data_IF_348696987474
#
_entry.id   IF_348696987474
#
_cell.length_a   1.000
_cell.length_b   1.000
_cell.length_c   1.000
_cell.angle_alpha   90.00
_cell.angle_beta   90.00
_cell.angle_gamma   90.00
#
_symmetry.space_group_name_H-M   'P 1'
#
loop_
_entity.id
_entity.type
_entity.pdbx_description
1 polymer ?
#
# COMPACT_ATOMS: atom_id res chain seq x y z
N UNK A 1 -13.64 -3.13 17.24
CA UNK A 1 -14.13 -4.04 16.32
C UNK A 1 -13.06 -4.41 15.06
N UNK A 2 -13.26 -5.97 15.15
CA UNK A 2 -12.69 -5.88 14.00
C UNK A 2 -13.31 -6.06 12.52
N UNK A 3 -12.79 -5.32 11.57
CA UNK A 3 -12.74 -5.36 10.15
C UNK A 3 -13.41 -6.43 9.32
N UNK A 4 -14.14 -5.89 8.59
CA UNK A 4 -14.43 -7.06 7.33
C UNK A 4 -13.62 -7.26 6.50
N UNK A 5 -13.10 -8.55 6.13
CA UNK A 5 -12.19 -8.99 5.10
C UNK A 5 -12.86 -9.43 4.16
N UNK A 6 -12.49 -8.90 3.08
CA UNK A 6 -12.88 -9.33 1.68
C UNK A 6 -11.59 -9.85 0.50
N UNK A 7 -11.62 -10.95 0.12
CA UNK A 7 -10.73 -11.33 -0.57
C UNK A 7 -10.55 -11.84 -1.96
N UNK A 8 -9.84 -11.59 -2.96
CA UNK A 8 -9.91 -10.90 -4.36
C UNK A 8 -9.14 -11.83 -4.70
N UNK A 9 -9.54 -13.00 -5.79
CA UNK A 9 -8.91 -13.18 -6.74
C UNK A 9 -8.16 -12.55 -8.23
N UNK A 10 -6.79 -12.84 -8.41
CA UNK A 10 -6.39 -11.77 -9.28
C UNK A 10 -5.59 -12.69 -10.25
N UNK A 11 -5.27 -12.40 -11.71
CA UNK A 11 -4.92 -13.36 -12.50
C UNK A 11 -3.19 -13.38 -12.05
N UNK A 12 -2.95 -12.49 -11.51
CA UNK A 12 -1.45 -12.34 -10.78
C UNK A 12 -1.22 -12.55 -9.35
N UNK A 13 -2.17 -13.43 -8.37
CA UNK A 13 -2.36 -13.62 -7.34
C UNK A 13 -1.44 -15.06 -6.91
N UNK A 14 -0.89 -15.11 -5.33
CA UNK A 14 -0.42 -16.79 -5.03
C UNK A 14 -1.18 -17.89 -4.92
N UNK A 15 -0.90 -18.77 -5.38
CA UNK A 15 -1.22 -19.77 -5.23
C UNK A 15 -1.32 -20.57 -3.40
N UNK A 16 -0.35 -20.18 -3.19
CA UNK A 16 -0.08 -20.27 -1.64
C UNK A 16 0.67 -18.75 -1.41
N UNK A 17 -0.65 -18.29 -0.40
CA UNK A 17 -0.43 -17.11 0.55
C UNK A 17 0.92 -17.89 1.51
N UNK A 18 1.38 -16.51 2.16
CA UNK A 18 2.33 -16.51 3.72
C UNK A 18 1.42 -16.67 4.75
N UNK A 19 2.25 -16.95 5.83
CA UNK A 19 1.07 -16.90 6.98
C UNK A 19 1.05 -15.82 7.33
N UNK A 20 -0.64 -15.30 8.72
CA UNK A 20 -0.66 -16.15 8.55
C UNK A 20 -2.40 -16.89 7.76
N UNK A 21 -2.15 -16.01 6.65
CA UNK A 21 -3.30 -16.37 5.44
C UNK A 21 -3.16 -17.83 4.86
N UNK A 22 -4.32 -18.52 4.68
CA UNK A 22 -4.75 -19.39 3.72
C UNK A 22 -5.46 -19.35 2.42
N UNK A 23 -4.37 -19.61 1.42
CA UNK A 23 -5.55 -20.01 0.00
C UNK A 23 -6.70 -20.85 0.22
N UNK A 24 -7.84 -21.16 -0.32
CA UNK A 24 -8.87 -21.79 -0.89
C UNK A 24 -8.09 -22.47 -1.80
N UNK A 25 -8.81 -23.86 -1.58
CA UNK A 25 -8.04 -24.97 -2.92
C UNK A 25 -8.58 -24.46 -4.28
N UNK A 26 -7.74 -24.55 -5.29
CA UNK A 26 -7.97 -24.12 -6.61
C UNK A 26 -8.30 -22.77 -6.77
N UNK A 27 -7.72 -21.40 -5.72
CA UNK A 27 -7.74 -20.23 -5.77
C UNK A 27 -6.93 -19.29 -6.29
N UNK A 28 -6.41 -18.62 -6.71
CA UNK A 28 -5.38 -17.75 -6.86
C UNK A 28 -5.76 -16.16 -6.30
N UNK A 29 -5.12 -16.18 -5.07
CA UNK A 29 -5.19 -15.17 -4.42
C UNK A 29 -4.79 -13.44 -4.63
N UNK A 30 -5.12 -12.60 -5.38
CA UNK A 30 -3.97 -10.98 -5.41
C UNK A 30 -4.28 -10.49 -4.53
N UNK A 31 -5.30 -10.09 -3.56
CA UNK A 31 -5.66 -9.41 -2.56
C UNK A 31 -6.58 -9.59 -1.44
N UNK A 32 -6.05 -9.18 -0.21
CA UNK A 32 -7.41 -8.95 1.05
C UNK A 32 -7.45 -7.78 1.59
N UNK A 33 -8.26 -7.03 1.20
CA UNK A 33 -8.88 -6.09 1.77
C UNK A 33 -10.08 -6.35 3.15
N UNK A 34 -9.37 -4.58 4.23
CA UNK A 34 -10.30 -4.36 4.84
C UNK A 34 -11.15 -3.23 4.55
N UNK A 35 -12.54 -3.90 4.57
CA UNK A 35 -13.95 -2.78 4.63
C UNK A 35 -13.45 -1.38 5.32
N UNK A 36 -13.23 -0.48 4.89
CA UNK A 36 -13.08 0.81 5.65
C UNK A 36 -14.06 0.80 6.76
N UNK A 37 -13.86 1.42 7.43
CA UNK A 37 -15.09 1.44 8.60
C UNK A 37 -15.59 3.03 8.42
N UNK A 38 -16.38 3.16 9.02
CA UNK A 38 -17.58 4.57 8.92
C UNK A 38 -16.79 5.25 9.41
N UNK A 39 -16.01 5.19 10.65
CA UNK A 39 -15.37 6.58 11.12
C UNK A 39 -13.80 6.76 10.31
N UNK A 40 -13.46 6.28 9.29
CA UNK A 40 -12.02 6.42 8.74
C UNK A 40 -12.18 6.14 7.80
N UNK A 41 -13.11 6.48 6.99
CA UNK A 41 -13.68 6.35 5.09
C UNK A 41 -12.44 6.76 4.37
N UNK A 42 -11.44 7.17 4.78
CA UNK A 42 -10.29 7.95 3.74
C UNK A 42 -9.31 6.56 3.79
N UNK A 43 -9.58 5.49 4.69
CA UNK A 43 -8.11 4.92 4.56
C UNK A 43 -8.89 3.58 4.04
N UNK A 44 -7.97 2.92 3.15
CA UNK A 44 -8.12 1.31 2.79
C UNK A 44 -6.81 0.88 3.37
N UNK A 45 -6.98 0.16 3.95
CA UNK A 45 -5.88 -1.65 4.44
C UNK A 45 -5.77 -2.67 3.59
N UNK A 46 -4.61 -2.77 2.87
CA UNK A 46 -4.77 -4.36 2.11
C UNK A 46 -3.71 -5.41 2.29
N UNK A 47 -3.54 -6.68 1.89
CA UNK A 47 -2.32 -7.13 1.71
C UNK A 47 -2.77 -7.84 0.84
N UNK A 48 -1.27 -7.29 -0.51
CA UNK A 48 -1.32 -8.16 -1.82
C UNK A 48 -0.08 -8.86 -2.01
N UNK A 49 -0.75 -10.04 -2.67
CA UNK A 49 -0.25 -11.40 -2.81
C UNK A 49 0.36 -11.10 -4.50
N UNK A 50 1.46 -11.69 -5.22
CA UNK A 50 1.86 -11.51 -6.18
C UNK A 50 2.47 -12.40 -6.95
N UNK A 51 2.24 -13.08 -7.94
CA UNK A 51 3.41 -14.72 -8.29
C UNK A 51 4.18 -13.99 -9.58
N UNK A 52 2.88 -12.94 -9.89
CA UNK A 52 3.68 -12.11 -11.64
C UNK A 52 3.14 -10.83 -11.30
N UNK A 53 4.18 -9.89 -12.24
CA UNK A 53 4.09 -8.32 -12.41
C UNK A 53 2.56 -7.79 -12.73
N UNK A 54 2.11 -6.83 -12.02
CA UNK A 54 1.05 -5.87 -11.78
C UNK A 54 1.59 -5.27 -13.36
N UNK A 55 0.14 -4.50 -13.92
CA UNK A 55 0.66 -3.29 -14.28
C UNK A 55 1.09 -2.54 -14.15
N UNK A 56 1.69 -1.51 -14.72
CA UNK A 56 2.76 -0.56 -15.02
C UNK A 56 1.44 0.44 -15.10
N UNK A 57 1.10 1.19 -14.00
CA UNK A 57 0.40 2.48 -13.84
C UNK A 57 0.97 3.62 -12.43
N UNK A 58 -0.58 4.43 -13.19
CA UNK A 58 -0.31 5.50 -11.59
C UNK A 58 -1.35 5.95 -10.72
N UNK A 59 -1.20 6.89 -9.95
CA UNK A 59 -2.86 7.42 -9.40
C UNK A 59 -2.58 8.67 -9.34
N UNK A 60 -3.80 9.65 -9.68
CA UNK A 60 -3.98 10.81 -9.49
C UNK A 60 -4.04 11.59 -8.15
N UNK A 61 -3.46 12.83 -7.75
CA UNK A 61 -3.97 13.26 -7.02
C UNK A 61 -5.02 14.00 -6.67
N UNK A 62 -5.38 14.13 -4.99
CA UNK A 62 -7.12 14.69 -5.32
C UNK A 62 -7.51 16.31 -6.12
N UNK A 63 -6.08 16.85 -5.55
CA UNK A 63 -5.94 17.86 -6.55
C UNK A 63 -6.49 17.72 -8.12
N UNK A 64 -5.91 16.78 -9.02
CA UNK A 64 -6.43 16.86 -10.03
C UNK A 64 -7.92 15.77 -10.16
N UNK A 65 -8.15 15.03 -8.97
CA UNK A 65 -9.54 14.48 -8.96
C UNK A 65 -10.64 15.43 -9.15
N UNK A 66 -10.72 16.33 -7.96
CA UNK A 66 -11.14 17.45 -7.60
C UNK A 66 -11.69 18.18 -9.11
N UNK A 67 -10.50 18.52 -10.29
CA UNK A 67 -10.03 19.53 -11.16
C UNK A 67 -11.21 18.38 -12.24
N UNK A 68 -10.93 17.39 -12.06
CA UNK A 68 -11.84 16.57 -13.07
C UNK A 68 -13.23 16.25 -12.88
N UNK A 69 -13.39 16.61 -11.74
CA UNK A 69 -15.27 16.56 -10.51
C UNK A 69 -15.25 15.10 -10.96
N UNK A 70 -14.88 14.18 -10.09
CA UNK A 70 -14.34 13.02 -9.47
C UNK A 70 -14.80 13.07 -8.14
N UNK A 71 -14.31 14.82 -7.67
CA UNK A 71 -14.13 14.87 -6.17
C UNK A 71 -12.98 14.33 -5.52
N UNK A 72 -12.61 14.07 -4.12
CA UNK A 72 -11.73 14.15 -3.42
C UNK A 72 -11.21 12.17 -3.39
N UNK A 73 -10.71 12.03 -4.44
CA UNK A 73 -10.06 10.59 -5.11
C UNK A 73 -8.79 10.68 -5.10
N UNK A 74 -8.21 10.95 -5.02
CA UNK A 74 -6.49 10.95 -5.21
C UNK A 74 -6.07 9.70 -4.36
N UNK A 75 -5.14 9.20 -4.52
CA UNK A 75 -4.73 8.28 -4.40
C UNK A 75 -3.03 8.32 -3.79
N UNK A 76 -2.23 8.50 -2.77
CA UNK A 76 -1.07 8.15 -2.41
C UNK A 76 -0.87 6.73 -1.59
N UNK A 77 0.16 6.59 -1.40
CA UNK A 77 0.33 4.51 -1.15
C UNK A 77 1.62 4.23 -0.79
N UNK A 78 1.62 3.52 0.49
CA UNK A 78 2.80 3.28 1.22
C UNK A 78 2.74 1.52 1.03
N UNK A 79 3.98 0.90 0.92
CA UNK A 79 3.77 -0.49 1.16
C UNK A 79 4.75 -0.97 2.16
N UNK A 80 4.05 -2.09 2.97
CA UNK A 80 5.63 -2.65 3.66
C UNK A 80 5.85 -3.95 2.63
N UNK A 81 6.70 -4.59 2.46
CA UNK A 81 6.94 -5.90 2.22
C UNK A 81 7.29 -6.42 3.30
N UNK A 82 6.57 -7.77 3.29
CA UNK A 82 6.26 -8.67 4.38
C UNK A 82 6.72 -10.43 4.02
N UNK A 83 7.01 -10.50 2.72
CA UNK A 83 7.67 -11.91 2.51
C UNK A 83 7.86 -10.99 0.87
N UNK A 84 8.92 -12.07 0.58
CA UNK A 84 9.99 -11.59 -0.86
C UNK A 84 10.43 -13.16 -1.75
N UNK A 85 10.31 -13.24 -2.40
CA UNK A 85 11.44 -14.43 -3.10
C UNK A 85 12.13 -14.24 -3.68
N UNK A 86 13.58 -14.89 -4.24
CA UNK A 86 14.58 -14.34 -4.57
C UNK A 86 14.42 -13.62 -5.92
N UNK A 87 14.67 -12.25 -5.79
CA UNK A 87 14.47 -12.01 -7.11
C UNK A 87 13.39 -11.12 -7.31
N UNK A 88 13.05 -11.10 -6.37
CA UNK A 88 11.79 -9.82 -6.37
C UNK A 88 11.87 -8.51 -6.29
N UNK A 89 11.24 -7.91 -6.93
CA UNK A 89 11.35 -6.14 -7.15
C UNK A 89 9.78 -5.91 -6.98
N UNK A 90 10.01 -4.72 -6.60
CA UNK A 90 8.95 -3.44 -6.85
C UNK A 90 9.36 -2.04 -8.01
N UNK A 91 8.80 -1.80 -8.76
CA UNK A 91 9.22 -0.74 -10.03
C UNK A 91 8.24 0.63 -9.44
N UNK A 92 9.37 1.46 -9.32
CA UNK A 92 8.68 3.13 -8.73
C UNK A 92 9.91 4.30 -9.78
N UNK A 93 9.03 4.96 -10.44
CA UNK A 93 9.59 6.30 -11.48
C UNK A 93 10.53 5.33 -12.33
N UNK A 94 10.86 6.84 -13.19
CA UNK A 94 11.97 6.07 -13.94
C UNK A 94 13.97 6.48 -13.64
N UNK A 95 14.15 5.80 -14.64
CA UNK A 95 15.82 5.88 -14.53
C UNK A 95 16.73 7.44 -14.90
N UNK A 96 15.69 7.89 -15.43
CA UNK A 96 15.79 9.57 -15.94
C UNK A 96 14.67 10.29 -15.78
N UNK A 97 14.20 11.67 -16.48
CA UNK A 97 13.43 12.26 -17.08
C UNK A 97 13.10 11.85 -18.65
N UNK A 98 11.94 11.65 -18.20
CA UNK A 98 11.13 10.97 -19.55
C UNK A 98 9.71 12.43 -19.89
N UNK A 99 9.48 13.04 -21.07
CA UNK A 99 8.37 13.45 -21.86
C UNK A 99 7.58 12.44 -21.86
N UNK A 100 6.30 13.40 -22.12
CA UNK A 100 4.77 12.81 -22.11
C UNK A 100 4.97 11.71 -23.60
N UNK A 101 5.23 12.31 -24.36
CA UNK A 101 5.15 11.86 -25.60
C UNK A 101 6.27 10.21 -25.70
N UNK A 102 7.11 10.20 -24.75
CA UNK A 102 8.05 9.03 -24.71
C UNK A 102 7.31 8.60 -23.99
N UNK A 103 6.65 8.77 -22.89
CA UNK A 103 5.88 8.01 -21.97
C UNK A 103 4.78 7.17 -22.67
N UNK A 104 4.30 7.74 -23.53
CA UNK A 104 3.26 7.80 -24.33
C UNK A 104 3.47 6.15 -25.13
N UNK A 105 5.04 6.63 -26.07
CA UNK A 105 5.38 5.56 -27.18
C UNK A 105 5.71 4.25 -25.96
N UNK A 106 6.32 4.98 -25.00
CA UNK A 106 6.78 3.31 -24.50
C UNK A 106 5.88 2.42 -23.94
N UNK A 107 4.46 3.24 -23.23
CA UNK A 107 3.47 2.47 -22.74
C UNK A 107 2.72 1.48 -23.79
N UNK A 108 2.59 2.15 -25.36
CA UNK A 108 1.98 1.38 -26.28
C UNK A 108 2.87 0.06 -26.85
N UNK A 109 4.36 0.52 -26.96
CA UNK A 109 5.05 -0.78 -27.50
C UNK A 109 5.27 -1.84 -26.07
N UNK A 110 5.56 -1.37 -25.39
CA UNK A 110 5.65 -1.73 -23.77
C UNK A 110 7.32 -1.71 -23.41
N UNK A 111 8.03 -0.55 -23.97
CA UNK A 111 9.24 -0.33 -23.32
C UNK A 111 9.35 0.69 -22.17
N UNK A 112 8.18 1.24 -21.80
CA UNK A 112 8.10 1.62 -20.68
C UNK A 112 8.20 1.10 -18.99
N UNK A 113 8.32 -0.83 -19.42
CA UNK A 113 8.83 -1.58 -18.30
C UNK A 113 10.17 -1.37 -18.18
N UNK A 114 10.91 -1.57 -19.25
CA UNK A 114 12.65 -1.09 -19.37
C UNK A 114 13.02 0.38 -19.01
N UNK A 115 12.16 0.92 -18.97
CA UNK A 115 12.35 2.34 -18.46
C UNK A 115 12.26 2.44 -16.44
N UNK A 116 11.16 2.13 -16.34
CA UNK A 116 11.07 1.99 -14.75
C UNK A 116 12.23 1.50 -13.77
N UNK A 117 12.59 2.24 -12.81
CA UNK A 117 13.49 1.73 -11.89
C UNK A 117 12.94 0.69 -11.08
N UNK A 118 13.64 -0.47 -10.69
CA UNK A 118 13.18 -1.95 -10.65
C UNK A 118 14.22 -2.01 -8.95
N UNK A 119 13.71 -1.89 -7.84
CA UNK A 119 14.35 -2.08 -6.81
C UNK A 119 13.95 -3.17 -6.29
N UNK A 120 15.22 -4.14 -5.97
CA UNK A 120 15.30 -5.48 -5.79
C UNK A 120 14.51 -5.13 -3.20
N UNK A 121 13.40 -6.28 -3.87
CA UNK A 121 12.93 -6.18 -2.42
C UNK A 121 13.03 -7.21 -1.55
N UNK A 122 13.30 -6.93 -0.20
CA UNK A 122 12.98 -8.34 0.63
C UNK A 122 11.96 -7.82 2.05
N UNK A 123 12.09 -8.93 2.74
CA UNK A 123 10.68 -8.60 4.19
C UNK A 123 11.27 -7.42 5.01
N UNK A 124 10.80 -6.57 5.21
CA UNK A 124 10.93 -5.25 5.90
C UNK A 124 11.00 -3.91 5.24
N UNK A 125 11.54 -4.23 3.92
CA UNK A 125 11.74 -3.52 2.95
C UNK A 125 10.20 -2.11 2.66
N UNK A 126 10.20 -1.16 3.11
CA UNK A 126 9.31 -0.03 2.85
C UNK A 126 8.97 1.18 2.24
N UNK A 127 8.34 1.44 1.30
CA UNK A 127 8.26 2.28 0.04
C UNK A 127 6.93 3.42 0.45
N UNK A 128 6.89 4.73 0.58
CA UNK A 128 6.25 5.67 0.73
C UNK A 128 6.21 6.58 -0.92
N UNK A 129 4.76 5.94 -1.81
CA UNK A 129 4.35 6.62 -3.18
C UNK A 129 3.13 7.30 -3.20
N UNK A 130 3.99 8.72 -3.19
CA UNK A 130 3.51 10.03 -3.82
C UNK A 130 1.96 9.56 -5.26
N UNK A 131 0.98 10.18 -5.23
CA UNK A 131 0.23 10.33 -5.96
C UNK A 131 1.57 10.90 -7.24
N UNK A 132 1.06 10.82 -8.76
CA UNK A 132 1.59 10.82 -10.23
C UNK A 132 3.24 10.16 -9.89
N UNK A 133 3.54 9.74 -9.13
CA UNK A 133 4.65 8.43 -8.88
C UNK A 133 4.09 7.31 -10.02
N UNK A 134 4.78 6.90 -11.69
CA UNK A 134 4.47 5.64 -12.00
C UNK A 134 4.91 4.97 -10.99
N UNK A 135 4.39 3.85 -11.33
CA UNK A 135 5.16 2.38 -10.05
C UNK A 135 4.38 1.02 -10.54
N UNK A 136 4.80 -0.38 -10.66
CA UNK A 136 4.63 -1.24 -10.55
C UNK A 136 5.00 -2.22 -9.34
N UNK A 137 4.08 -3.26 -8.89
CA UNK A 137 4.36 -4.43 -8.14
C UNK A 137 5.18 -5.95 -9.01
N UNK A 138 6.14 -6.24 -8.70
CA UNK A 138 6.79 -7.29 -9.48
C UNK A 138 6.18 -8.65 -8.68
N UNK A 139 6.68 -9.36 -9.23
CA UNK A 139 5.82 -11.08 -8.85
C UNK A 139 6.88 -11.60 -7.58
N UNK A 140 6.48 -12.41 -6.96
CA UNK A 140 7.19 -13.15 -5.77
C UNK A 140 6.71 -12.14 -4.87
N UNK A 141 6.60 -11.23 -4.71
CA UNK A 141 6.18 -9.79 -3.53
C UNK A 141 5.04 -10.35 -2.93
N UNK A 142 4.97 -10.20 -1.28
CA UNK A 142 4.02 -9.97 -0.42
C UNK A 142 3.84 -8.78 0.13
N UNK A 143 2.93 -7.74 0.37
CA UNK A 143 2.77 -6.50 0.67
C UNK A 143 1.46 -6.07 1.80
N UNK A 144 1.59 -5.54 2.53
CA UNK A 144 0.68 -4.52 3.51
C UNK A 144 0.93 -3.13 2.62
N UNK A 145 -0.19 -3.25 1.76
CA UNK A 145 -0.42 -1.46 1.38
C UNK A 145 -1.45 -0.76 2.57
N UNK A 146 -0.86 0.35 2.53
CA UNK A 146 -2.27 1.36 3.15
C UNK A 146 -1.86 2.75 2.18
N UNK A 147 -3.11 2.87 1.62
CA UNK A 147 -3.38 3.76 0.88
C UNK A 147 -4.93 4.78 0.93
N UNK A 148 -4.59 5.90 0.83
CA UNK A 148 -6.23 6.71 1.01
C UNK A 148 -7.11 5.78 -0.54
N UNK A 149 -8.81 5.62 0.35
CA UNK A 149 -9.45 5.12 0.18
C UNK A 149 -10.04 5.71 -1.28
N UNK A 150 -9.13 5.00 -2.64
CA UNK A 150 -9.76 5.25 -3.46
C UNK A 150 -9.54 4.26 -4.49
N UNK A 151 -10.06 3.82 -5.83
CA UNK A 151 -10.26 3.09 -6.51
C UNK A 151 -9.65 3.53 -7.85
N UNK A 152 -9.50 4.58 -7.89
CA UNK A 152 -8.78 4.90 -9.53
C UNK A 152 -7.12 4.69 -9.25
N UNK A 153 -6.87 3.47 -10.62
CA UNK A 153 -5.88 3.32 -11.33
C UNK A 153 -5.70 3.30 -12.85
N UNK A 154 -5.01 4.68 -13.48
CA UNK A 154 -4.88 4.58 -14.71
C UNK A 154 -3.63 3.79 -15.09
N UNK A 155 -4.29 3.08 -16.03
CA UNK A 155 -3.36 1.76 -16.26
C UNK A 155 -2.26 2.01 -17.55
N UNK A 156 -0.90 2.21 -17.76
CA UNK A 156 0.22 2.61 -18.71
C UNK A 156 0.67 1.31 -19.39
N UNK A 157 0.58 -0.09 -18.86
CA UNK A 157 1.12 -1.45 -19.72
C UNK A 157 0.63 -2.05 -18.92
N UNK A 158 0.61 -2.92 -19.70
CA UNK A 158 -0.27 -4.65 -18.82
C UNK A 158 -0.13 -5.54 -19.82
N UNK A 159 1.35 -5.46 -20.31
CA UNK A 159 1.84 -7.11 -20.72
C UNK A 159 0.93 -7.95 -21.86
N UNK A 160 0.62 -6.94 -22.66
CA UNK A 160 -0.62 -7.55 -23.40
C UNK A 160 -1.69 -8.35 -23.17
N UNK A 161 -2.10 -8.02 -21.70
CA UNK A 161 -3.27 -8.78 -21.32
C UNK A 161 -4.49 -8.15 -21.18
N UNK A 162 -5.81 -8.20 -21.47
CA UNK A 162 -7.15 -7.55 -22.19
C UNK A 162 -7.54 -7.21 -20.79
N UNK A 163 -6.91 -5.98 -20.60
CA UNK A 163 -7.67 -5.34 -19.41
C UNK A 163 -7.04 -3.61 -20.01
N UNK A 164 -8.08 -3.12 -19.41
CA UNK A 164 -8.26 -1.09 -20.40
C UNK A 164 -6.73 -0.50 -20.06
N UNK A 165 -5.89 0.04 -21.17
CA UNK A 165 -5.15 1.15 -20.66
C UNK A 165 -6.06 2.47 -20.51
N UNK A 166 -5.61 2.90 -19.63
CA UNK A 166 -5.94 4.23 -19.50
C UNK A 166 -4.98 5.28 -19.70
N UNK A 167 -4.59 5.41 -20.94
CA UNK A 167 -3.01 5.84 -21.38
C UNK A 167 -3.13 7.51 -21.43
N UNK A 168 -4.51 8.12 -21.90
CA UNK A 168 -4.57 9.59 -21.55
C UNK A 168 -5.07 10.14 -20.33
N UNK A 169 -5.66 9.50 -19.40
CA UNK A 169 -5.62 9.92 -18.15
C UNK A 169 -4.28 9.57 -17.43
N UNK A 170 -3.29 8.35 -17.47
CA UNK A 170 -2.39 8.32 -16.81
C UNK A 170 -1.39 9.27 -17.39
N UNK A 171 -0.88 9.50 -18.48
CA UNK A 171 -0.25 10.53 -19.33
C UNK A 171 -0.84 11.93 -18.78
N UNK A 172 -1.76 12.40 -18.37
CA UNK A 172 -2.19 13.49 -17.65
C UNK A 172 -1.70 13.69 -16.72
N UNK A 173 -1.37 12.96 -16.14
CA UNK A 173 -1.28 12.93 -14.21
C UNK A 173 0.07 12.44 -13.80
N UNK A 174 0.67 11.55 -14.75
CA UNK A 174 1.95 10.95 -14.34
C UNK A 174 3.68 11.99 -14.75
N UNK A 175 4.17 11.89 -13.28
CA UNK A 175 5.48 12.46 -13.77
C UNK A 175 6.41 11.70 -13.87
N UNK A 176 7.08 11.73 -15.09
CA UNK A 176 8.29 11.23 -15.88
C UNK A 176 9.19 11.39 -14.95
N UNK A 177 9.88 11.32 -13.79
CA UNK A 177 10.69 11.71 -13.39
C UNK A 177 11.26 10.32 -12.08
N UNK A 178 12.67 10.53 -12.04
CA UNK A 178 12.90 9.66 -11.00
C UNK A 178 12.26 9.68 -9.25
N UNK A 179 12.34 8.18 -9.28
CA UNK A 179 11.70 8.48 -7.53
C UNK A 179 12.56 8.93 -6.73
N UNK A 180 12.31 9.43 -5.61
CA UNK A 180 12.29 9.86 -4.49
C UNK A 180 13.08 9.03 -3.35
N UNK A 181 14.02 8.87 -3.62
CA UNK A 181 14.65 7.14 -2.59
C UNK A 181 14.88 7.51 -1.26
N UNK A 182 14.60 8.80 -0.70
CA UNK A 182 14.45 9.16 0.87
C UNK A 182 13.02 8.65 1.65
N UNK A 183 12.12 8.24 0.48
CA UNK A 183 10.64 7.70 0.72
C UNK A 183 10.74 6.06 0.48
N UNK A 184 12.08 5.63 0.38
CA UNK A 184 12.34 4.33 0.81
C UNK A 184 12.96 3.95 2.20
N UNK A 185 12.73 2.91 2.52
CA UNK A 185 13.76 2.60 3.79
C UNK A 185 13.50 0.89 4.04
N UNK A 186 14.28 0.71 4.65
CA UNK A 186 14.59 -1.05 5.78
C UNK A 186 13.98 -0.12 7.13
N UNK A 187 12.57 -0.96 7.31
CA UNK A 187 12.05 -1.15 8.94
C UNK A 187 12.87 -2.13 9.71
N UNK A 188 13.34 -1.96 10.77
CA UNK A 188 14.82 -3.10 11.62
C UNK A 188 13.52 -3.55 12.41
N UNK A 189 13.45 -4.42 12.54
CA UNK A 189 13.03 -6.13 13.07
C UNK A 189 12.34 -5.62 14.15
N UNK A 190 13.02 -4.65 15.04
CA UNK A 190 12.92 -4.26 16.48
C UNK A 190 12.11 -2.93 16.89
N UNK A 191 11.88 -2.50 18.18
CA UNK A 191 11.87 -0.93 18.22
C UNK A 191 10.68 0.02 17.23
N UNK A 192 10.28 0.72 18.27
CA UNK A 192 8.92 1.58 17.13
C UNK A 192 9.92 2.66 16.08
N UNK A 193 9.14 2.92 15.06
CA UNK A 193 9.50 3.76 14.20
C UNK A 193 8.23 3.78 13.41
N UNK A 194 8.01 5.49 13.33
CA UNK A 194 7.55 5.90 12.55
C UNK A 194 7.72 5.85 10.44
N UNK A 195 7.01 5.56 9.57
CA UNK A 195 6.81 5.40 8.82
C UNK A 195 6.24 6.17 7.51
N UNK A 196 5.31 7.09 8.24
CA UNK A 196 4.58 8.06 7.35
C UNK A 196 4.13 8.88 8.57
N UNK A 197 4.70 10.32 7.85
CA UNK A 197 4.09 11.39 8.63
C UNK A 197 2.75 12.10 7.94
N UNK A 198 2.45 12.43 6.49
CA UNK A 198 1.76 12.62 6.15
C UNK A 198 1.98 12.59 4.45
N UNK A 199 1.51 13.02 3.62
CA UNK A 199 0.43 14.36 3.76
C UNK A 199 -1.24 14.05 4.15
N UNK A 200 -1.50 12.79 3.80
CA UNK A 200 -2.72 12.37 4.21
C UNK A 200 -3.17 11.08 5.28
N UNK A 201 -2.30 10.87 5.29
CA UNK A 201 -2.34 9.67 6.80
C UNK A 201 -1.01 9.50 6.96
N UNK A 202 -0.72 8.83 8.45
CA UNK A 202 0.04 8.40 9.74
C UNK A 202 0.18 6.97 9.16
N UNK A 203 1.47 6.29 9.96
CA UNK A 203 1.61 5.01 10.03
C UNK A 203 3.41 5.00 10.99
N UNK A 204 2.65 4.21 11.92
CA UNK A 204 3.95 3.36 13.05
C UNK A 204 3.65 2.58 12.87
N UNK A 205 4.77 2.06 12.85
CA UNK A 205 5.38 0.50 13.32
C UNK A 205 5.55 0.46 15.25
N UNK A 206 5.25 -0.23 15.38
CA UNK A 206 5.20 -0.58 17.26
C UNK A 206 5.72 -2.38 17.44
N UNK A 207 6.99 -2.50 18.33
CA UNK A 207 7.65 -3.22 18.68
C UNK A 207 6.59 -3.25 20.37
N UNK A 208 5.59 -4.11 20.81
CA UNK A 208 4.89 -3.79 21.73
C UNK A 208 3.79 -2.84 21.27
N UNK A 209 4.33 -2.04 22.35
CA UNK A 209 3.25 -0.94 22.89
C UNK A 209 3.87 0.49 22.69
N UNK A 210 3.25 1.84 22.07
CA UNK A 210 3.99 2.61 21.55
C UNK A 210 4.64 3.74 22.50
N UNK A 211 6.16 4.04 22.31
CA UNK A 211 6.64 5.21 23.44
C UNK A 211 5.64 6.54 23.18
N UNK A 212 6.00 7.24 24.27
CA UNK A 212 4.88 8.38 24.49
C UNK A 212 4.89 9.58 23.72
N UNK A 213 5.91 9.76 22.56
CA UNK A 213 5.88 10.43 21.91
C UNK A 213 5.24 10.47 20.42
N UNK A 214 5.07 8.97 19.85
CA UNK A 214 4.31 8.52 18.64
C UNK A 214 2.35 8.33 19.65
N UNK A 215 2.45 8.01 20.60
CA UNK A 215 1.14 7.75 21.57
C UNK A 215 0.45 9.41 21.34
N UNK A 216 1.15 10.48 21.30
CA UNK A 216 0.94 11.83 21.53
C UNK A 216 0.43 12.40 20.04
N UNK A 217 0.60 11.72 19.07
CA UNK A 217 0.24 12.39 17.64
C UNK A 217 -1.01 10.70 17.60
N UNK A 218 -1.65 10.49 18.01
CA UNK A 218 -2.75 9.51 17.36
C UNK A 218 -4.07 9.96 18.63
N UNK A 219 -4.74 11.02 18.00
CA UNK A 219 -6.43 11.46 18.57
C UNK A 219 -7.52 10.75 18.14
N UNK A 220 -8.38 10.11 18.60
CA UNK A 220 -9.67 9.37 18.27
C UNK A 220 -9.06 8.08 17.37
N UNK A 221 -10.34 7.91 16.14
CA UNK A 221 -9.98 6.83 15.81
C UNK A 221 -8.91 6.22 15.25
N UNK A 222 -8.46 4.85 14.88
CA UNK A 222 -7.56 4.51 14.29
C UNK A 222 -7.62 2.96 13.91
N UNK A 223 -6.72 2.51 12.79
CA UNK A 223 -7.07 1.04 12.63
C UNK A 223 -5.35 0.64 13.21
N UNK A 224 -5.41 -0.66 13.86
CA UNK A 224 -4.57 -1.98 14.11
C UNK A 224 -4.39 -2.69 13.67
N UNK A 225 -3.25 -3.36 12.77
CA UNK A 225 -3.04 -4.21 12.51
C UNK A 225 -1.65 -5.02 12.88
N UNK A 226 -1.93 -5.82 13.80
CA UNK A 226 -1.20 -6.74 14.23
C UNK A 226 -0.03 -7.78 12.69
N UNK A 227 1.29 -7.87 13.35
CA UNK A 227 2.14 -8.48 12.24
C UNK A 227 2.72 -9.97 13.03
N UNK A 228 3.07 -9.74 14.48
CA UNK A 228 3.57 -10.76 15.17
C UNK A 228 2.77 -10.74 16.33
N UNK A 229 2.32 -11.66 17.06
CA UNK A 229 1.33 -11.84 18.22
C UNK A 229 0.03 -10.85 17.87
N UNK A 230 -1.03 -11.37 18.92
CA UNK A 230 -2.05 -10.50 18.93
C UNK A 230 -2.38 -9.18 19.66
N UNK A 231 -2.95 -8.58 19.14
CA UNK A 231 -3.71 -6.79 20.20
C UNK A 231 -5.01 -7.69 20.54
N UNK A 232 -5.65 -6.82 21.68
CA UNK A 232 -6.66 -6.52 22.03
C UNK A 232 -7.36 -4.96 21.79
N UNK A 233 -8.27 -5.30 21.26
CA UNK A 233 -8.58 -3.71 20.87
C UNK A 233 -10.36 -3.82 21.12
N UNK A 234 -10.61 -2.77 22.10
CA UNK A 234 -12.06 -2.92 22.75
C UNK A 234 -12.06 -4.43 23.59
N UNK A 235 -11.71 -4.84 24.18
CA UNK A 235 -11.99 -6.36 24.80
C UNK A 235 -11.59 -7.69 23.14
N UNK A 236 -11.72 -7.50 22.32
CA UNK A 236 -11.86 -8.02 21.10
C UNK A 236 -10.11 -8.39 20.66
N UNK A 237 -9.96 -9.82 20.38
CA UNK A 237 -8.36 -10.14 20.22
C UNK A 237 -7.95 -9.73 18.62
N UNK A 238 -7.61 -8.93 18.29
CA UNK A 238 -6.89 -9.30 16.77
C UNK A 238 -5.94 -9.76 16.43
N UNK A 239 -5.82 -10.67 15.90
CA UNK A 239 -4.63 -11.49 15.49
C UNK A 239 -3.62 -10.80 14.48
N UNK A 240 -2.46 -11.26 14.18
CA UNK A 240 -1.52 -11.40 12.79
C UNK A 240 -2.63 -11.32 11.59
N UNK A 241 -2.80 -10.91 10.46
CA UNK A 241 -3.28 -10.76 9.34
C UNK A 241 -4.55 -10.28 9.29
N UNK A 242 -4.62 -9.80 10.20
CA UNK A 242 -6.58 -9.02 11.12
C UNK A 242 -6.13 -7.75 10.78
N UNK A 243 -7.21 -6.85 11.03
CA UNK A 243 -7.19 -5.49 11.12
C UNK A 243 -8.49 -4.74 12.45
N UNK A 244 -8.63 -4.42 13.00
CA UNK A 244 -9.19 -3.90 13.51
C UNK A 244 -9.97 -2.27 14.08
N UNK A 245 -11.00 -1.59 14.13
CA UNK A 245 -10.99 -0.13 14.19
C UNK A 245 -10.87 -0.42 15.59
N UNK A 246 -9.99 0.56 16.22
CA UNK A 246 -10.25 1.19 17.88
C UNK A 246 -10.33 2.17 17.77
N UNK A 247 -11.58 3.12 18.87
CA UNK A 247 -12.24 4.14 18.92
C UNK A 247 -11.02 5.08 19.81
N UNK A 248 -9.74 4.56 20.07
CA UNK A 248 -8.73 5.49 20.69
C UNK A 248 -7.40 4.12 20.87
N UNK A 249 -6.43 4.75 20.56
CA UNK A 249 -5.19 4.50 21.37
C UNK A 249 -5.31 3.83 22.73
N UNK A 250 -6.16 4.61 23.49
CA UNK A 250 -5.89 3.67 24.90
C UNK A 250 -7.25 2.67 24.88
N UNK A 251 -7.85 2.47 23.79
CA UNK A 251 -8.48 1.33 24.03
C UNK A 251 -7.86 -0.32 23.28
N UNK A 252 -6.43 -0.22 23.07
CA UNK A 252 -5.02 -0.68 22.74
C UNK A 252 -4.58 -1.19 23.80
N UNK A 253 -4.47 -2.41 23.52
CA UNK A 253 -3.75 -3.28 24.53
C UNK A 253 -2.97 -4.35 23.68
N UNK A 254 -1.37 -3.91 23.95
CA UNK A 254 -0.28 -4.36 22.80
C UNK A 254 -0.09 -5.83 23.35
N UNK A 255 0.70 -6.93 22.47
CA UNK A 255 1.11 -7.79 23.30
C UNK A 255 2.57 -7.55 23.42
N UNK A 256 3.32 -7.33 24.61
CA UNK A 256 4.90 -6.89 24.93
C UNK A 256 5.79 -7.09 23.83
N UNK A 257 5.49 -8.94 23.49
CA UNK A 257 6.65 -9.59 22.63
C UNK A 257 5.76 -9.64 21.21
N UNK A 258 4.67 -8.85 20.77
CA UNK A 258 4.28 -8.29 19.58
C UNK A 258 4.81 -7.50 18.29
N UNK A 259 4.13 -7.25 17.05
CA UNK A 259 4.74 -6.05 16.53
C UNK A 259 3.37 -5.84 15.81
N UNK A 260 3.08 -4.43 15.91
CA UNK A 260 1.79 -3.95 15.08
C UNK A 260 1.70 -2.39 14.62
N UNK A 261 1.08 -2.46 13.32
CA UNK A 261 1.37 -1.25 12.92
C UNK A 261 -0.30 -0.65 13.05
N UNK A 262 -0.08 0.72 13.56
CA UNK A 262 -0.98 1.56 13.58
C UNK A 262 -1.28 2.82 12.53
N UNK A 263 -2.41 3.17 12.17
CA UNK A 263 -2.57 3.91 11.12
C UNK A 263 -4.04 4.71 10.88
N UNK A 264 -3.91 6.30 10.98
CA UNK A 264 -4.71 7.09 11.47
C UNK A 264 -4.31 8.25 9.81
N UNK A 265 -6.16 8.93 9.68
CA UNK A 265 -6.09 9.62 8.44
C UNK A 265 -5.54 11.14 9.58
N UNK A 266 -4.26 11.76 8.63
CA UNK A 266 -4.33 13.27 9.26
C UNK A 266 -5.49 14.08 8.92
N UNK A 267 -6.30 14.98 10.04
CA UNK A 267 -7.48 15.90 10.17
C UNK A 267 -6.22 17.11 9.52
N UNK A 268 -7.61 17.30 8.57
CA UNK A 268 -7.57 18.61 7.37
C UNK A 268 -6.25 18.47 6.20
N UNK A 269 -5.78 17.21 5.99
CA UNK A 269 -4.91 17.21 4.86
C UNK A 269 -5.63 17.42 3.70
N UNK A 270 -5.73 18.41 2.72
CA UNK A 270 -5.56 19.29 1.98
C UNK A 270 -4.97 19.40 0.65
#
# INVERSE_FOLDING_TARGET
>A
MLLETKTVEKPWGKDVLPPPFATPEGKRIGEIWFVPPTELPELLVKYIFTSEKLSVQVHPSDTQTEAAGLGKQGKEECWLVIDADPGAVLGMGFDGEIDRETMRQAALDGSIEDMLVWHPVKAGDFFYIPANTVHAIGGGVSIIEIQQNSDITYRLYDYGRPRELHLEEAIGVAQGRPYDEQRAMHVPDRGDMTLVEGPWFRLDRLDGGPAAAIAAKYHGPLLVIPREGSAVVSGEVVAPGECALAPSLAEVEFSEAGSCLITQPIAGAR
#
